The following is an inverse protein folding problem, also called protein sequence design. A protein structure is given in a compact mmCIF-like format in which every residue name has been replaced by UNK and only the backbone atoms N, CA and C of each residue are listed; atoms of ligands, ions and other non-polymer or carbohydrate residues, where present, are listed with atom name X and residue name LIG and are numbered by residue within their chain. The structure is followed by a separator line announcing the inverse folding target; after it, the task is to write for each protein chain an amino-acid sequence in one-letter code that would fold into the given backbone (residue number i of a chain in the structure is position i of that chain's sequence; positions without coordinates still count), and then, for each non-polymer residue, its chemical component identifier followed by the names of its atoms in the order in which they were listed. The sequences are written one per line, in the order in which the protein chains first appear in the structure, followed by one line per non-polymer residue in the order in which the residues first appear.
data_IF_776164944559
#
_entry.id   IF_776164944559
#
_cell.length_a   1.000
_cell.length_b   1.000
_cell.length_c   1.000
_cell.angle_alpha   90.00
_cell.angle_beta   90.00
_cell.angle_gamma   90.00
#
_symmetry.space_group_name_H-M   'P 1'
#
loop_
_entity.id
_entity.type
_entity.pdbx_description
1 polymer ?
#
# COMPACT_ATOMS: atom_id res chain seq x y z
N UNK A 1 -13.43 -4.41 19.60
CA UNK A 1 -13.03 -5.55 18.74
C UNK A 1 -12.42 -5.04 17.93
N UNK A 2 -10.84 -4.71 17.74
CA UNK A 2 -10.35 -4.85 16.58
C UNK A 2 -10.86 -5.51 15.22
N UNK A 3 -11.44 -4.87 14.41
CA UNK A 3 -11.10 -5.87 13.41
C UNK A 3 -10.02 -6.19 12.88
N UNK A 4 -9.35 -7.12 12.97
CA UNK A 4 -7.92 -7.00 12.08
C UNK A 4 -8.32 -7.51 10.61
N UNK A 5 -7.72 -6.31 9.95
CA UNK A 5 -7.88 -6.09 8.62
C UNK A 5 -7.21 -7.66 7.90
N UNK A 6 -7.65 -8.61 7.27
CA UNK A 6 -7.17 -9.55 6.88
C UNK A 6 -6.93 -9.07 5.35
N UNK A 7 -5.48 -9.30 5.33
CA UNK A 7 -4.88 -8.63 4.42
C UNK A 7 -4.55 -9.84 3.34
N UNK A 8 -4.69 -11.01 3.13
CA UNK A 8 -4.73 -12.04 2.26
C UNK A 8 -5.88 -12.24 1.21
N UNK A 9 -6.90 -11.43 1.52
CA UNK A 9 -7.23 -11.56 0.12
C UNK A 9 -7.85 -10.36 -0.95
N UNK A 10 -6.69 -9.27 -0.26
CA UNK A 10 -6.57 -8.06 -0.87
C UNK A 10 -5.11 -8.19 -1.53
N UNK A 11 -3.51 -8.76 -0.91
CA UNK A 11 -2.57 -8.54 -0.62
C UNK A 11 -1.50 -10.29 -1.11
N UNK A 12 -1.83 -10.36 -2.27
CA UNK A 12 -0.91 -11.83 -2.81
C UNK A 12 0.91 -11.36 -1.62
N UNK A 13 1.31 -12.84 -1.54
CA UNK A 13 2.88 -12.24 -0.92
C UNK A 13 3.61 -12.42 -2.01
N UNK A 14 3.66 -12.01 -3.03
CA UNK A 14 4.28 -11.78 -4.38
C UNK A 14 4.38 -10.61 -4.36
N UNK A 15 3.07 -9.74 -4.59
CA UNK A 15 2.61 -8.60 -4.07
C UNK A 15 3.58 -7.76 -2.70
N UNK A 16 3.16 -8.50 -1.59
CA UNK A 16 4.29 -7.61 -0.84
C UNK A 16 5.33 -7.71 -0.15
N UNK A 17 6.12 -8.59 -1.38
CA UNK A 17 7.82 -8.70 -1.14
C UNK A 17 8.14 -7.94 -2.03
N UNK A 18 7.20 -7.65 -3.62
CA UNK A 18 7.44 -6.53 -4.29
C UNK A 18 7.84 -5.51 -3.63
N UNK A 19 6.54 -4.56 -3.26
CA UNK A 19 5.90 -3.55 -2.61
C UNK A 19 7.03 -2.76 -0.94
N UNK A 20 7.66 -4.20 -0.45
CA UNK A 20 8.24 -3.74 0.50
C UNK A 20 9.87 -3.65 0.16
N UNK A 21 10.45 -4.13 -1.43
CA UNK A 21 11.69 -3.86 -1.50
C UNK A 21 11.82 -2.24 -2.19
N UNK A 22 10.11 -1.92 -2.39
CA UNK A 22 10.24 -0.20 -2.95
C UNK A 22 10.09 0.44 -1.98
N UNK A 23 9.62 -0.02 -0.99
CA UNK A 23 9.03 1.23 0.30
C UNK A 23 10.89 0.70 1.25
N UNK A 24 11.92 -0.17 1.04
CA UNK A 24 12.65 -0.31 1.73
C UNK A 24 12.22 -1.10 3.06
N UNK A 25 11.28 -1.99 2.95
CA UNK A 25 10.72 -2.15 3.95
C UNK A 25 10.78 -3.29 4.21
N UNK A 26 10.73 -4.83 5.45
CA UNK A 26 10.54 -5.93 5.65
C UNK A 26 9.29 -5.88 5.27
N UNK A 27 8.57 -7.45 4.60
CA UNK A 27 7.34 -7.78 4.35
C UNK A 27 6.56 -7.64 5.59
N UNK A 28 7.06 -7.87 6.30
CA UNK A 28 6.42 -7.95 8.04
C UNK A 28 6.06 -6.39 8.39
N UNK A 29 7.30 -5.60 8.63
CA UNK A 29 7.26 -4.24 8.46
C UNK A 29 5.57 -3.22 7.41
N UNK A 30 5.93 -3.72 6.43
CA UNK A 30 5.01 -3.58 5.41
C UNK A 30 3.39 -4.02 6.06
N UNK A 31 3.17 -5.09 6.67
CA UNK A 31 1.81 -5.80 6.87
C UNK A 31 1.51 -4.59 8.13
N UNK A 32 2.95 -4.28 9.06
CA UNK A 32 1.89 -3.62 10.16
C UNK A 32 1.59 -1.99 9.97
N UNK A 33 2.40 -1.61 9.22
CA UNK A 33 1.61 -0.32 8.35
C UNK A 33 1.05 -0.24 7.31
N UNK A 34 0.46 -1.13 6.82
CA UNK A 34 -0.50 -1.40 6.35
C UNK A 34 -1.85 -1.46 7.41
N UNK A 35 -1.73 -2.40 8.17
CA UNK A 35 -2.72 -2.40 9.72
C UNK A 35 -2.74 -1.21 10.20
N UNK A 36 -1.91 -0.18 10.64
CA UNK A 36 -2.13 1.03 10.95
C UNK A 36 -2.68 2.01 10.14
N UNK A 37 -2.44 1.81 8.71
CA UNK A 37 -3.02 2.80 7.70
C UNK A 37 -1.92 4.03 6.98
N UNK A 38 -0.97 3.46 7.86
CA UNK A 38 0.30 4.95 6.79
C UNK A 38 0.80 4.25 5.64
N UNK A 39 0.29 2.96 5.30
CA UNK A 39 0.37 2.81 3.93
C UNK A 39 -0.89 1.89 3.66
N UNK A 40 -1.76 2.23 2.13
CA UNK A 40 -2.92 2.66 1.69
C UNK A 40 -2.68 1.15 0.51
N UNK A 41 -3.93 0.48 0.14
CA UNK A 41 -3.57 -0.28 -1.05
C UNK A 41 -4.88 -0.19 -1.46
N UNK A 42 -5.15 -0.09 -2.89
CA UNK A 42 -5.62 0.52 -4.13
C UNK A 42 -5.96 -0.92 -4.84
N UNK A 43 -7.26 -1.25 -5.48
CA UNK A 43 -7.48 -2.35 -6.38
C UNK A 43 -6.83 -1.56 -8.07
N UNK A 44 -7.04 -0.37 -8.37
CA UNK A 44 -6.70 -0.09 -9.95
C UNK A 44 -6.16 1.74 -9.26
N UNK A 45 -5.95 2.05 -10.34
CA UNK A 45 -5.10 3.77 -10.53
C UNK A 45 -6.11 4.51 -10.48
N UNK A 46 -7.14 4.16 -11.15
CA UNK A 46 -8.72 4.92 -10.84
C UNK A 46 -8.96 5.50 -9.66
N UNK A 47 -9.24 4.07 -8.61
CA UNK A 47 -9.72 4.49 -7.25
C UNK A 47 -8.02 5.34 -6.34
N UNK A 48 -7.44 5.25 -6.51
CA UNK A 48 -6.22 5.84 -6.10
C UNK A 48 -6.16 7.27 -6.64
N UNK A 49 -6.69 7.83 -7.66
CA UNK A 49 -6.64 8.97 -8.61
C UNK A 49 -8.28 9.84 -7.98
N UNK A 50 -9.18 8.96 -7.66
CA UNK A 50 -10.41 9.48 -7.13
C UNK A 50 -10.54 10.41 -5.77
N UNK A 51 -9.61 9.29 -4.83
CA UNK A 51 -9.01 9.91 -3.51
C UNK A 51 -8.15 11.13 -4.07
N UNK A 52 -6.93 10.61 -4.07
CA UNK A 52 -5.78 11.69 -3.89
C UNK A 52 -5.52 12.77 -5.36
N UNK A 53 -6.07 13.89 -5.74
CA UNK A 53 -5.88 14.58 -6.51
C UNK A 53 -4.49 14.92 -7.05
N UNK A 54 -3.60 15.31 -5.48
CA UNK A 54 -2.13 15.71 -5.52
C UNK A 54 -1.29 14.84 -5.20
N UNK A 55 -0.57 14.21 -5.70
CA UNK A 55 0.74 13.18 -5.28
C UNK A 55 1.91 13.72 -4.61
N UNK A 56 2.31 14.86 -4.95
CA UNK A 56 3.75 15.39 -4.44
C UNK A 56 4.04 15.01 -3.54
N UNK A 57 3.24 14.44 -2.14
CA UNK A 57 3.76 14.40 -0.87
C UNK A 57 3.42 12.72 -0.21
N UNK A 58 3.17 12.15 -1.23
CA UNK A 58 2.87 10.25 -1.64
C UNK A 58 3.88 9.71 -2.10
N UNK A 59 4.73 8.67 -1.34
CA UNK A 59 5.53 7.80 -1.98
C UNK A 59 4.66 6.93 -2.34
N UNK A 60 4.26 6.53 -3.64
CA UNK A 60 3.31 5.60 -4.12
C UNK A 60 3.89 4.52 -5.51
N UNK A 61 3.96 3.30 -5.73
CA UNK A 61 4.16 2.20 -6.69
C UNK A 61 2.66 1.98 -7.21
N UNK A 62 3.15 1.29 -8.84
CA UNK A 62 1.89 0.83 -8.94
C UNK A 62 2.35 -0.60 -9.73
N UNK A 63 1.69 -1.87 -9.21
CA UNK A 63 1.83 -3.42 -9.72
C UNK A 63 1.48 -3.23 -11.05
N UNK A 64 2.24 -4.07 -11.55
CA UNK A 64 2.12 -4.36 -13.14
C UNK A 64 0.33 -5.42 -13.39
N UNK A 65 -0.05 -5.55 -11.78
CA UNK A 65 -1.77 -6.08 -11.78
C UNK A 65 -3.05 -4.75 -11.74
N UNK A 66 -2.26 -3.73 -11.90
CA UNK A 66 -3.13 -2.29 -11.80
C UNK A 66 -3.05 -1.75 -10.08
N UNK A 67 -3.09 -2.92 -9.45
CA UNK A 67 -2.90 -2.38 -7.69
C UNK A 67 -1.94 -1.45 -7.47
N UNK A 68 -2.29 -0.32 -6.60
CA UNK A 68 -1.15 0.60 -5.99
C UNK A 68 -1.41 0.54 -4.96
N UNK A 69 0.15 0.92 -4.37
CA UNK A 69 0.17 0.90 -3.02
C UNK A 69 0.14 3.27 -2.84
N UNK A 70 0.31 3.38 -1.58
CA UNK A 70 0.79 4.94 -1.30
C UNK A 70 1.01 5.05 -0.02
N UNK A 71 2.29 5.51 0.60
CA UNK A 71 2.35 5.85 1.83
C UNK A 71 2.76 7.29 2.09
N UNK A 72 2.37 7.93 3.09
CA UNK A 72 2.63 9.33 3.27
C UNK A 72 3.93 10.01 3.30
N UNK A 73 4.37 10.34 2.40
CA UNK A 73 5.98 11.15 3.09
C UNK A 73 6.34 12.07 4.27
N UNK A 74 6.31 11.15 5.75
CA UNK A 74 5.94 12.00 6.86
C UNK A 74 7.67 12.70 6.75
N UNK A 75 7.43 14.12 6.67
CA UNK A 75 8.64 14.97 6.85
C UNK A 75 9.85 14.85 8.21
#
# INVERSE_FOLDING_TARGET
MEDKIDFSEKIHIGELIAVSNVYGLTPYTLLLELEKGNIEVFLSIDEFNSKYSDTTDLDWCQLNNGKVFSKKIEE
#
